data_IF_129943442180
#
_entry.id   IF_129943442180
#
_cell.length_a   1.000
_cell.length_b   1.000
_cell.length_c   1.000
_cell.angle_alpha   90.00
_cell.angle_beta   90.00
_cell.angle_gamma   90.00
#
_symmetry.space_group_name_H-M   'P 1'
#
loop_
_entity.id
_entity.type
_entity.pdbx_description
1 polymer ?
#
# COMPACT_ATOMS: atom_id res chain seq x y z
N UNK A 1 -4.50 14.50 25.13
CA UNK A 1 -4.75 13.36 23.89
C UNK A 1 -5.52 12.06 25.25
N UNK A 2 -5.24 11.87 26.10
CA UNK A 2 -5.88 10.89 27.12
C UNK A 2 -7.13 10.44 26.55
N UNK A 3 -8.09 11.60 27.25
CA UNK A 3 -9.64 11.54 27.01
C UNK A 3 -9.99 10.62 25.85
N UNK A 4 -9.55 10.55 24.90
CA UNK A 4 -9.82 10.82 23.15
C UNK A 4 -9.20 9.11 23.12
N UNK A 5 -8.02 8.62 23.72
CA UNK A 5 -7.73 7.44 23.62
C UNK A 5 -8.96 6.45 24.16
N UNK A 6 -9.03 6.72 25.96
CA UNK A 6 -9.97 6.29 26.88
C UNK A 6 -11.27 5.67 25.91
N UNK A 7 -12.05 6.99 25.59
CA UNK A 7 -13.24 7.40 24.49
C UNK A 7 -13.21 6.23 23.57
N UNK A 8 -11.92 6.06 22.92
CA UNK A 8 -11.79 4.85 21.49
C UNK A 8 -12.04 3.41 22.39
N UNK A 9 -11.41 3.18 22.95
CA UNK A 9 -10.91 2.10 24.02
C UNK A 9 -12.91 1.74 24.24
N UNK A 10 -13.67 2.06 24.53
CA UNK A 10 -14.68 2.22 25.20
C UNK A 10 -15.59 1.66 24.09
N UNK A 11 -15.47 2.46 23.11
CA UNK A 11 -16.02 2.56 21.98
C UNK A 11 -16.16 0.90 21.13
N UNK A 12 -14.56 0.36 21.03
CA UNK A 12 -14.11 -0.42 21.24
C UNK A 12 -14.88 -1.61 21.26
N UNK A 13 -15.11 -1.73 22.79
CA UNK A 13 -15.66 -2.80 23.53
C UNK A 13 -17.37 -2.86 23.10
N UNK A 14 -17.74 -1.94 23.40
CA UNK A 14 -19.36 -2.02 23.33
C UNK A 14 -19.51 -1.72 21.59
N UNK A 15 -18.78 -2.03 20.02
CA UNK A 15 -19.23 -2.72 18.96
C UNK A 15 -18.48 -3.77 19.11
N UNK A 16 -17.50 -4.68 19.92
CA UNK A 16 -17.13 -5.16 19.32
C UNK A 16 -15.84 -5.43 18.19
N UNK A 17 -15.68 -4.37 18.04
CA UNK A 17 -14.72 -4.27 16.75
C UNK A 17 -13.28 -4.62 16.81
N UNK A 18 -12.66 -5.48 15.86
CA UNK A 18 -11.64 -6.13 15.77
C UNK A 18 -10.47 -4.94 15.14
N UNK A 19 -10.91 -3.66 14.67
CA UNK A 19 -9.68 -2.82 14.49
C UNK A 19 -10.43 -1.51 14.27
N UNK A 20 -9.58 -0.30 14.16
CA UNK A 20 -10.24 1.17 13.72
C UNK A 20 -9.59 1.50 12.52
N UNK A 21 -10.16 2.49 11.53
CA UNK A 21 -9.99 3.29 10.41
C UNK A 21 -10.11 4.57 10.68
N UNK A 22 -8.47 5.11 10.59
CA UNK A 22 -8.52 6.77 10.71
C UNK A 22 -8.04 7.27 9.10
N UNK A 23 -9.61 8.42 9.39
CA UNK A 23 -9.34 8.93 8.31
C UNK A 23 -8.25 9.88 7.90
N UNK A 24 -7.03 9.96 8.61
CA UNK A 24 -6.09 10.86 8.48
C UNK A 24 -4.46 9.98 7.88
N UNK A 25 -3.57 10.49 7.50
CA UNK A 25 -2.32 9.92 7.53
C UNK A 25 -1.64 9.81 8.59
N UNK A 26 -1.32 8.16 9.36
CA UNK A 26 -0.90 8.43 10.48
C UNK A 26 1.04 8.27 10.20
N UNK A 27 1.27 9.14 11.12
CA UNK A 27 2.88 8.86 11.29
C UNK A 27 3.11 7.31 12.02
N UNK A 28 4.19 6.60 11.45
CA UNK A 28 4.42 5.40 11.82
C UNK A 28 4.53 5.02 13.58
N UNK A 29 5.03 6.49 14.31
CA UNK A 29 4.73 6.53 15.58
C UNK A 29 3.49 6.66 15.99
N UNK A 30 2.86 7.39 15.37
CA UNK A 30 1.22 7.41 15.88
C UNK A 30 0.56 6.06 16.01
N UNK A 31 0.61 5.46 14.83
CA UNK A 31 0.37 4.06 14.39
C UNK A 31 0.85 2.88 15.47
N UNK A 32 1.95 3.11 15.84
CA UNK A 32 2.40 2.21 16.80
C UNK A 32 1.69 2.40 18.19
N UNK A 33 1.56 3.86 18.12
CA UNK A 33 1.16 4.06 19.86
C UNK A 33 -0.19 3.79 19.98
N UNK A 34 -0.83 3.89 18.77
CA UNK A 34 -2.42 3.92 19.04
C UNK A 34 -2.29 2.31 19.10
N UNK A 35 -1.52 1.46 18.24
CA UNK A 35 -1.59 -0.19 18.31
C UNK A 35 -1.53 -1.06 19.49
N UNK A 36 -0.11 -0.07 20.14
CA UNK A 36 0.12 -0.44 21.30
C UNK A 36 -0.96 -0.06 22.69
N UNK A 37 -1.57 0.92 22.62
CA UNK A 37 -2.76 1.17 23.49
C UNK A 37 -4.19 0.81 23.57
N UNK A 38 -4.64 0.12 22.24
CA UNK A 38 -5.66 -0.19 21.67
C UNK A 38 -6.11 -1.87 21.77
N UNK A 39 -5.19 -1.99 21.64
CA UNK A 39 -4.38 -3.34 21.59
C UNK A 39 -5.76 -4.30 20.38
N UNK A 40 -5.74 -3.58 19.15
CA UNK A 40 -6.25 -3.37 18.13
C UNK A 40 -5.85 -3.28 16.87
N UNK A 41 -6.27 -3.61 15.28
CA UNK A 41 -5.75 -3.66 14.26
C UNK A 41 -5.70 -1.66 14.34
N UNK A 42 -5.26 -0.91 14.15
CA UNK A 42 -5.22 0.61 13.04
C UNK A 42 -4.53 0.69 11.92
N UNK A 43 -5.57 0.91 11.05
CA UNK A 43 -5.47 1.21 9.84
C UNK A 43 -5.35 2.74 9.76
N UNK A 44 -4.24 3.43 8.49
CA UNK A 44 -4.67 4.64 8.20
C UNK A 44 -6.05 4.94 6.96
N UNK A 45 -5.92 5.86 6.31
CA UNK A 45 -6.86 6.33 5.00
C UNK A 45 -5.87 6.14 3.90
N UNK A 46 -4.79 5.85 3.64
CA UNK A 46 -3.96 5.24 2.62
C UNK A 46 -3.84 4.21 2.71
N UNK A 47 -3.61 3.13 3.57
CA UNK A 47 -4.02 1.60 3.73
C UNK A 47 -5.09 1.41 2.80
N UNK A 48 -6.32 1.53 3.76
CA UNK A 48 -7.55 1.28 3.36
C UNK A 48 -7.85 1.83 1.77
N UNK A 49 -7.41 3.10 1.13
CA UNK A 49 -7.17 3.18 -0.72
C UNK A 49 -6.66 1.93 -1.21
N UNK A 50 -5.18 1.99 -0.57
CA UNK A 50 -4.36 1.21 -1.03
C UNK A 50 -4.96 -0.47 -1.55
N UNK A 51 -5.66 -0.82 -0.50
CA UNK A 51 -6.55 -2.33 -0.16
C UNK A 51 -7.69 -1.95 -1.05
N UNK A 52 -8.31 -1.24 -1.53
CA UNK A 52 -9.39 -1.04 -2.49
C UNK A 52 -9.02 -0.64 -3.88
N UNK A 53 -7.97 -0.71 -3.84
CA UNK A 53 -7.02 -0.58 -5.14
C UNK A 53 -6.53 -1.81 -5.67
N UNK A 54 -5.74 -2.41 -4.34
CA UNK A 54 -5.81 -4.10 -5.10
C UNK A 54 -6.98 -5.06 -5.49
N UNK A 55 -7.92 -4.83 -4.76
CA UNK A 55 -8.97 -5.73 -4.67
C UNK A 55 -9.62 -5.08 -6.15
N UNK A 56 -9.38 -4.19 -6.48
CA UNK A 56 -10.50 -3.83 -7.63
C UNK A 56 -9.40 -3.87 -9.47
N UNK A 57 -7.86 -4.06 -8.86
CA UNK A 57 -6.94 -4.17 -9.94
C UNK A 57 -7.21 -5.18 -11.00
N UNK A 58 -7.75 -5.20 -12.21
CA UNK A 58 -8.22 -6.42 -13.22
C UNK A 58 -7.03 -6.79 -14.04
N UNK A 59 -5.82 -5.31 -14.46
CA UNK A 59 -4.89 -5.44 -15.50
C UNK A 59 -3.92 -5.32 -14.42
N UNK A 60 -2.84 -6.24 -15.54
CA UNK A 60 -1.45 -6.73 -15.07
C UNK A 60 -0.68 -5.51 -14.85
N UNK A 61 -0.39 -4.56 -15.47
CA UNK A 61 0.10 -3.02 -14.84
C UNK A 61 -0.98 -2.16 -13.69
N UNK A 62 -2.47 -2.60 -13.86
CA UNK A 62 -2.29 -2.13 -12.75
C UNK A 62 -2.79 -2.89 -11.26
N UNK A 63 -2.28 -4.09 -11.40
CA UNK A 63 -1.48 -4.93 -10.04
C UNK A 63 -0.34 -4.72 -10.00
N UNK A 64 0.64 -4.22 -10.80
CA UNK A 64 1.86 -4.22 -10.72
C UNK A 64 2.42 -2.76 -9.77
N UNK A 65 1.36 -1.82 -10.50
CA UNK A 65 1.41 0.06 -9.82
C UNK A 65 0.80 -0.36 -7.99
N UNK A 66 -0.36 -0.59 -8.40
CA UNK A 66 -0.93 -1.29 -6.81
C UNK A 66 -0.12 -1.77 -5.83
N UNK A 67 0.52 -2.88 -6.87
CA UNK A 67 1.62 -3.51 -5.73
C UNK A 67 3.01 -2.94 -5.11
N UNK A 68 3.67 -2.22 -6.08
CA UNK A 68 4.27 -0.46 -6.31
C UNK A 68 3.68 0.23 -5.49
N UNK A 69 2.51 0.65 -5.19
CA UNK A 69 2.58 1.74 -4.10
C UNK A 69 2.25 0.94 -2.72
N UNK A 70 1.97 -0.32 -2.07
CA UNK A 70 1.62 -0.53 -1.21
C UNK A 70 3.15 -1.10 -0.68
N UNK A 71 4.40 -0.94 -1.44
CA UNK A 71 5.81 -1.49 -0.87
C UNK A 71 6.19 -0.09 -0.35
N UNK A 72 5.96 0.60 -1.18
CA UNK A 72 6.56 2.48 -0.90
C UNK A 72 6.30 2.82 -0.01
N UNK A 73 4.69 2.94 0.56
CA UNK A 73 3.95 3.05 1.54
C UNK A 73 4.60 1.84 2.72
N UNK A 74 4.94 0.74 3.21
CA UNK A 74 5.52 0.00 3.80
C UNK A 74 6.90 0.27 3.85
N UNK A 75 7.65 0.53 3.04
CA UNK A 75 9.22 1.00 2.85
C UNK A 75 9.01 2.77 3.85
N UNK A 76 7.83 3.25 3.57
CA UNK A 76 8.23 4.67 4.12
C UNK A 76 8.13 4.91 6.17
N UNK A 77 7.37 3.81 6.20
CA UNK A 77 6.77 3.40 7.51
C UNK A 77 7.91 2.30 8.11
N UNK A 78 9.01 1.40 7.46
CA UNK A 78 10.02 0.58 8.64
C UNK A 78 11.34 1.71 8.24
N UNK A 79 11.42 2.74 7.39
CA UNK A 79 12.35 3.90 8.09
C UNK A 79 11.58 4.88 9.33
N UNK A 80 10.45 5.08 9.12
CA UNK A 80 10.06 5.64 10.42
C UNK A 80 10.51 5.40 11.58
N UNK A 81 10.05 4.01 11.69
CA UNK A 81 10.40 3.05 13.18
C UNK A 81 11.90 2.79 13.36
N UNK A 82 12.32 2.72 12.58
CA UNK A 82 14.27 2.48 12.71
C UNK A 82 14.74 3.90 13.35
N UNK A 83 14.27 5.06 13.01
CA UNK A 83 14.51 6.36 13.63
C UNK A 83 14.12 6.10 15.16
N UNK A 84 12.71 5.75 15.29
CA UNK A 84 12.36 5.58 16.65
C UNK A 84 13.30 4.98 17.25
N UNK A 85 13.30 3.43 17.04
CA UNK A 85 13.83 2.19 17.22
C UNK A 85 15.32 3.07 18.50
N UNK A 86 16.29 3.88 17.07
CA UNK A 86 17.69 4.44 17.61
C UNK A 86 17.53 5.73 18.58
N UNK A 87 16.31 5.99 18.76
CA UNK A 87 16.69 6.58 19.70
C UNK A 87 16.40 5.99 21.21
N UNK A 88 15.38 5.28 21.17
CA UNK A 88 15.14 4.54 22.67
C UNK A 88 16.72 3.98 23.17
N UNK A 89 17.58 3.06 21.95
CA UNK A 89 18.31 2.63 22.61
C UNK A 89 19.92 3.87 22.40
N UNK A 90 19.86 3.87 23.85
CA UNK A 90 21.02 5.16 23.90
C UNK A 90 22.51 4.13 23.85
N UNK A 91 23.02 3.53 23.25
CA UNK A 91 24.11 2.79 23.31
C UNK A 91 25.03 2.67 21.97
N UNK A 92 25.97 3.67 21.97
CA UNK A 92 27.19 3.30 20.75
C UNK A 92 27.16 1.70 20.62
N UNK A 93 26.74 1.25 19.23
CA UNK A 93 27.40 0.34 19.01
C UNK A 93 26.77 -0.99 19.18
N UNK A 94 25.33 -1.36 19.95
CA UNK A 94 25.35 -3.04 19.69
C UNK A 94 23.70 -2.97 18.92
N UNK A 95 24.43 -2.86 17.51
CA UNK A 95 22.62 -3.36 16.97
C UNK A 95 21.95 -4.50 17.38
N UNK A 96 20.84 -4.05 17.94
CA UNK A 96 19.78 -5.11 18.79
C UNK A 96 19.33 -6.16 17.83
N UNK A 97 18.67 -7.25 17.49
CA UNK A 97 18.33 -8.48 17.35
C UNK A 97 16.97 -7.69 16.19
N UNK A 98 16.33 -6.54 16.63
CA UNK A 98 15.15 -5.95 16.32
C UNK A 98 15.29 -5.10 15.14
N UNK A 99 16.37 -4.65 15.17
CA UNK A 99 17.43 -3.89 14.03
C UNK A 99 18.38 -4.72 12.67
N UNK A 100 18.40 -5.77 13.14
CA UNK A 100 18.64 -6.53 11.80
C UNK A 100 17.94 -7.03 11.31
N UNK A 101 16.88 -7.24 11.75
CA UNK A 101 15.13 -7.99 11.08
C UNK A 101 14.58 -6.94 10.25
N UNK A 102 14.51 -5.42 10.88
CA UNK A 102 14.07 -4.05 10.17
C UNK A 102 14.73 -3.78 8.88
N UNK A 103 16.49 -3.93 9.16
CA UNK A 103 17.54 -4.15 8.03
C UNK A 103 17.25 -4.87 6.85
N UNK A 104 16.83 -6.16 7.19
CA UNK A 104 16.35 -7.27 6.50
C UNK A 104 15.30 -6.93 5.59
N UNK A 105 13.80 -6.83 6.04
CA UNK A 105 12.84 -6.05 5.98
C UNK A 105 12.84 -5.24 4.64
N UNK A 106 13.85 -4.21 4.89
CA UNK A 106 14.07 -2.44 4.51
C UNK A 106 14.44 -3.71 2.75
N UNK A 107 15.79 -4.35 2.90
CA UNK A 107 16.49 -4.40 1.99
C UNK A 107 15.88 -5.23 1.10
N UNK A 108 14.78 -6.48 1.22
CA UNK A 108 13.83 -6.87 0.69
C UNK A 108 12.97 -6.31 -0.29
N UNK A 109 12.18 -5.39 0.43
CA UNK A 109 10.94 -4.67 -0.10
C UNK A 109 12.05 -3.67 -1.08
N UNK A 110 13.16 -3.00 -0.71
CA UNK A 110 13.81 -2.35 -1.97
C UNK A 110 14.64 -3.22 -3.47
N UNK A 111 14.54 -4.55 -2.83
CA UNK A 111 14.90 -5.63 -4.23
C UNK A 111 13.20 -5.52 -4.55
N UNK A 112 12.62 -6.18 -4.18
CA UNK A 112 11.21 -6.27 -4.64
C UNK A 112 10.56 -5.07 -5.64
N UNK A 113 10.74 -3.53 -4.65
CA UNK A 113 10.51 -2.62 -5.42
C UNK A 113 11.19 -2.68 -6.89
N UNK A 114 12.69 -2.41 -7.19
CA UNK A 114 12.90 -2.47 -8.13
C UNK A 114 13.02 -3.18 -9.07
N UNK A 115 12.50 -4.67 -8.87
CA UNK A 115 12.08 -5.92 -9.83
C UNK A 115 10.45 -5.49 -10.49
N UNK A 116 9.66 -4.67 -9.57
CA UNK A 116 8.24 -4.35 -10.22
C UNK A 116 8.60 -3.11 -10.99
N UNK A 117 9.41 -2.27 -10.51
CA UNK A 117 10.02 -1.35 -11.43
C UNK A 117 9.96 -1.34 -12.87
N UNK A 118 10.75 -2.52 -13.05
CA UNK A 118 11.63 -3.40 -14.27
C UNK A 118 10.63 -3.84 -14.80
N UNK A 119 9.42 -4.54 -14.72
CA UNK A 119 8.41 -4.95 -15.51
C UNK A 119 7.51 -4.16 -15.56
N UNK A 120 7.26 -2.94 -14.60
CA UNK A 120 6.07 -1.93 -15.21
C UNK A 120 6.97 -1.36 -16.60
N UNK A 121 8.14 -1.17 -16.26
CA UNK A 121 8.61 -0.59 -17.71
C UNK A 121 8.56 -1.40 -19.01
N UNK A 122 8.88 -2.71 -18.73
CA UNK A 122 8.38 -3.75 -20.17
C UNK A 122 6.94 -3.68 -20.27
N UNK A 123 5.91 -4.03 -19.45
CA UNK A 123 4.87 -3.62 -19.54
C UNK A 123 4.16 -2.49 -20.76
N UNK A 124 4.68 -1.02 -19.81
CA UNK A 124 4.42 0.06 -20.98
C UNK A 124 5.01 -0.16 -22.47
N UNK A 125 6.43 -0.04 -22.35
CA UNK A 125 6.72 -1.04 -23.75
C UNK A 125 6.37 -1.50 -24.14
N UNK A 126 5.91 -2.51 -24.31
CA UNK A 126 5.07 -3.72 -25.00
C UNK A 126 3.57 -3.27 -25.25
N UNK A 127 2.80 -2.20 -24.41
CA UNK A 127 1.33 -1.75 -24.55
C UNK A 127 1.81 -0.75 -25.80
N UNK A 128 2.97 0.36 -25.95
CA UNK A 128 3.42 1.40 -26.65
C UNK A 128 3.72 0.33 -28.22
N UNK A 129 4.61 -1.07 -28.39
CA UNK A 129 4.65 -1.42 -29.25
C UNK A 129 3.39 -2.02 -29.99
N UNK A 130 2.31 -2.43 -28.93
CA UNK A 130 1.14 -3.08 -29.51
C UNK A 130 0.40 -1.70 -30.07
N UNK A 131 0.12 -0.79 -29.42
CA UNK A 131 -0.19 0.40 -30.01
C UNK A 131 -0.04 1.13 -31.44
N UNK A 132 1.29 0.74 -31.53
CA UNK A 132 2.17 1.30 -32.78
C UNK A 132 1.79 0.53 -33.25
N UNK A 133 1.44 -0.82 -33.66
CA UNK A 133 1.44 -1.91 -34.04
C UNK A 133 -0.22 -1.49 -34.88
N UNK A 134 -1.03 -1.44 -34.28
CA UNK A 134 -2.48 -1.11 -34.42
C UNK A 134 -2.81 0.55 -35.12
N UNK A 135 -2.04 0.94 -34.58
CA UNK A 135 -2.13 2.53 -35.98
C UNK A 135 -1.40 2.13 -37.76
N UNK A 136 -0.47 1.27 -37.52
CA UNK A 136 -0.07 0.59 -38.92
C UNK A 136 -0.92 -0.24 -39.66
N UNK A 137 -1.96 -0.86 -38.86
CA UNK A 137 -3.09 -1.53 -39.54
C UNK A 137 -4.04 -1.41 -38.79
N UNK A 138 -4.78 -0.01 -39.34
CA UNK A 138 -6.33 0.45 -39.05
C UNK A 138 -7.55 -1.22 -39.29
N UNK A 139 -7.41 -1.41 -38.62
CA UNK A 139 -8.92 -2.32 -38.60
C UNK A 139 -9.95 -1.80 -38.43
N UNK A 140 -10.76 -1.54 -39.87
CA UNK A 140 -12.15 -0.84 -39.62
C UNK A 140 -13.03 -1.67 -38.80
N UNK A 141 -13.72 -1.41 -37.79
CA UNK A 141 -14.65 -1.58 -36.83
C UNK A 141 -15.78 -1.58 -37.36
N UNK A 142 -16.61 -2.61 -38.10
CA UNK A 142 -17.91 -2.55 -38.63
C UNK A 142 -18.64 -2.96 -37.37
N UNK A 143 -19.33 -1.97 -36.85
CA UNK A 143 -20.62 -2.40 -35.92
C UNK A 143 -21.73 -2.53 -36.87
N UNK A 144 -22.42 -4.01 -37.04
CA UNK A 144 -23.33 -4.37 -37.29
C UNK A 144 -24.30 -3.92 -36.41
N UNK A 145 -25.47 -3.28 -36.52
CA UNK A 145 -26.25 -2.59 -35.79
C UNK A 145 -27.28 -4.06 -36.15
N UNK A 146 -27.60 -4.67 -34.99
CA UNK A 146 -29.01 -5.57 -35.69
C UNK A 146 -30.14 -5.07 -36.20
N UNK A 147 -30.91 -5.01 -37.26
CA UNK A 147 -31.83 -4.35 -37.73
C UNK A 147 -32.99 -4.94 -37.37
N UNK A 148 -33.38 -4.22 -36.15
CA UNK A 148 -34.96 -4.29 -35.51
C UNK A 148 -34.75 -4.33 -33.65
N UNK A 149 -34.49 -2.59 -33.84
CA UNK A 149 -35.37 -2.22 -32.15
C UNK A 149 -36.08 -1.10 -33.00
N UNK A 150 -37.25 -1.74 -32.89
CA UNK A 150 -38.47 -0.23 -32.63
C UNK A 150 -38.19 0.31 -31.80
N UNK A 151 -38.19 1.11 -31.33
CA UNK A 151 -38.89 2.41 -30.12
C UNK A 151 -40.09 2.72 -29.91
#
# INVERSE_FOLDING_TARGET
MSGKIEELRELIMQTDADGIVCDDELTPAQLTNLQEELQVKVLDRTVMILDIFAAHARTSEGKLQVELAQLRYRSSRLTGLGKSLSRLGGGIGTRGPGEKKLEMDRRLIKERISMLNRQLKEVVKNREVQRHKRTQNPTSLVIQMPENQHF
#
